data_IF_016796597638
#
_entry.id   IF_016796597638
#
_cell.length_a   1.000
_cell.length_b   1.000
_cell.length_c   1.000
_cell.angle_alpha   90.00
_cell.angle_beta   90.00
_cell.angle_gamma   90.00
#
_symmetry.space_group_name_H-M   'P 1'
#
loop_
_entity.id
_entity.type
_entity.pdbx_description
1 polymer ?
#
# COMPACT_ATOMS: atom_id res chain seq x y z
N UNK A 1 -34.62 -32.45 -20.98
CA UNK A 1 -34.58 -30.80 -21.86
C UNK A 1 -33.34 -30.45 -21.30
N UNK A 2 -32.26 -30.57 -22.51
CA UNK A 2 -31.53 -28.81 -22.58
C UNK A 2 -30.27 -29.28 -21.53
N UNK A 3 -28.84 -29.95 -21.43
CA UNK A 3 -27.87 -29.63 -22.62
C UNK A 3 -27.76 -27.83 -22.67
N UNK A 4 -26.96 -27.24 -21.94
CA UNK A 4 -25.62 -26.73 -22.56
C UNK A 4 -24.41 -26.49 -22.07
N UNK A 5 -23.57 -26.52 -22.05
CA UNK A 5 -21.76 -26.09 -21.51
C UNK A 5 -21.56 -24.79 -22.56
N UNK A 6 -22.41 -23.69 -22.16
CA UNK A 6 -22.19 -22.44 -22.97
C UNK A 6 -20.98 -21.85 -22.00
N UNK A 7 -19.96 -21.83 -23.05
CA UNK A 7 -18.68 -20.70 -22.73
C UNK A 7 -18.98 -19.60 -22.99
N UNK A 8 -18.76 -18.26 -21.47
CA UNK A 8 -18.82 -17.02 -21.59
C UNK A 8 -18.35 -16.92 -23.16
N UNK A 9 -19.62 -15.70 -24.02
CA UNK A 9 -18.99 -15.39 -24.81
C UNK A 9 -17.83 -14.71 -25.35
N UNK A 10 -16.69 -15.01 -25.59
CA UNK A 10 -15.82 -14.41 -26.34
C UNK A 10 -16.37 -13.33 -26.94
N UNK A 11 -15.84 -11.86 -26.74
CA UNK A 11 -16.45 -10.92 -26.66
C UNK A 11 -16.00 -10.92 -28.26
N UNK A 12 -16.27 -10.81 -29.35
CA UNK A 12 -15.76 -10.94 -30.39
C UNK A 12 -15.45 -9.33 -30.90
N UNK A 13 -14.39 -8.94 -31.31
CA UNK A 13 -14.21 -7.53 -31.19
C UNK A 13 -13.89 -7.37 -32.65
N UNK A 14 -15.56 -7.01 -32.84
CA UNK A 14 -15.72 -6.39 -34.55
C UNK A 14 -14.48 -5.16 -35.18
N UNK A 15 -14.16 -5.72 -36.31
CA UNK A 15 -13.63 -4.64 -36.95
C UNK A 15 -13.12 -3.21 -36.62
N UNK A 16 -14.75 -3.01 -36.14
CA UNK A 16 -15.09 -1.51 -35.88
C UNK A 16 -14.59 -1.19 -34.49
N UNK A 17 -14.23 -1.93 -33.20
CA UNK A 17 -13.91 -1.78 -32.35
C UNK A 17 -12.69 -1.85 -32.31
N UNK A 18 -11.61 -2.77 -33.48
CA UNK A 18 -10.12 -2.28 -33.63
C UNK A 18 -9.93 -1.09 -33.99
N UNK A 19 -10.98 -0.66 -34.91
CA UNK A 19 -10.67 0.85 -35.12
C UNK A 19 -10.77 1.99 -34.25
N UNK A 20 -11.57 1.92 -33.15
CA UNK A 20 -11.56 2.16 -31.97
C UNK A 20 -10.14 2.42 -30.86
N UNK A 21 -9.62 1.55 -31.09
CA UNK A 21 -8.22 1.52 -30.33
C UNK A 21 -7.38 1.71 -31.12
N UNK A 22 -7.49 1.76 -32.74
CA UNK A 22 -6.18 2.18 -32.98
C UNK A 22 -6.36 3.79 -34.14
N UNK A 23 -7.60 4.19 -33.89
CA UNK A 23 -8.15 5.64 -34.41
C UNK A 23 -8.64 6.74 -33.89
N UNK A 24 -8.43 6.71 -32.20
CA UNK A 24 -9.34 7.64 -31.28
C UNK A 24 -8.46 8.83 -30.97
N UNK A 25 -7.88 8.88 -31.87
CA UNK A 25 -8.15 11.08 -31.19
C UNK A 25 -6.73 11.34 -30.69
N UNK A 26 -5.53 10.13 -30.39
CA UNK A 26 -3.99 10.87 -30.08
C UNK A 26 -3.46 11.38 -30.98
N UNK A 27 -3.69 12.61 -30.99
CA UNK A 27 -2.83 13.46 -31.89
C UNK A 27 -1.04 13.07 -32.01
N UNK A 28 -0.46 12.33 -32.54
CA UNK A 28 0.79 11.56 -32.49
C UNK A 28 1.51 12.58 -32.76
N UNK A 29 2.16 12.97 -31.77
CA UNK A 29 3.43 13.57 -32.23
C UNK A 29 4.51 13.56 -33.46
N UNK A 30 4.18 13.89 -34.46
CA UNK A 30 4.39 13.77 -35.88
C UNK A 30 5.76 14.19 -35.57
N UNK A 31 6.73 13.37 -36.24
CA UNK A 31 8.59 13.54 -36.00
C UNK A 31 8.64 15.01 -36.86
N UNK A 32 7.47 15.58 -37.60
CA UNK A 32 8.10 17.15 -38.37
C UNK A 32 7.63 17.98 -37.00
N UNK A 33 6.71 17.63 -36.12
CA UNK A 33 6.35 18.55 -34.94
C UNK A 33 7.80 18.43 -34.04
N UNK A 34 8.69 17.68 -33.78
CA UNK A 34 10.15 17.50 -33.09
C UNK A 34 11.18 18.46 -34.03
N UNK A 35 11.08 18.50 -35.03
CA UNK A 35 12.22 18.79 -36.09
C UNK A 35 11.94 20.57 -35.41
N UNK A 36 10.98 21.12 -34.61
CA UNK A 36 10.95 22.82 -34.73
C UNK A 36 10.78 23.02 -33.10
N UNK A 37 10.81 21.53 -31.62
CA UNK A 37 10.83 21.80 -30.66
C UNK A 37 12.71 21.47 -30.28
N UNK A 38 12.57 22.74 -30.04
CA UNK A 38 14.44 22.69 -29.18
C UNK A 38 14.89 21.68 -29.03
N UNK A 39 15.82 20.86 -28.66
CA UNK A 39 15.89 19.49 -28.26
C UNK A 39 16.17 20.10 -26.51
N UNK A 40 16.55 21.04 -26.18
CA UNK A 40 16.81 21.85 -24.88
C UNK A 40 15.02 21.79 -24.16
N UNK A 41 14.13 22.19 -24.93
CA UNK A 41 12.87 22.31 -24.44
C UNK A 41 12.28 20.53 -24.40
N UNK A 42 12.67 20.13 -25.61
CA UNK A 42 12.48 18.40 -25.54
C UNK A 42 12.70 17.53 -24.08
N UNK A 43 14.09 17.78 -24.03
CA UNK A 43 14.54 17.50 -22.84
C UNK A 43 14.27 17.93 -21.47
N UNK A 44 14.36 19.30 -21.00
CA UNK A 44 13.52 20.03 -20.20
C UNK A 44 12.04 19.52 -19.91
N UNK A 45 11.06 18.78 -20.56
CA UNK A 45 10.13 18.17 -20.82
C UNK A 45 10.54 16.60 -20.30
N UNK A 46 11.07 16.00 -20.87
CA UNK A 46 11.19 14.61 -20.30
C UNK A 46 11.86 14.60 -18.64
N UNK A 47 12.85 15.27 -18.43
CA UNK A 47 13.46 15.52 -17.36
C UNK A 47 12.39 16.16 -15.73
N UNK A 48 11.59 17.17 -16.49
CA UNK A 48 9.84 17.79 -15.75
C UNK A 48 9.03 16.51 -15.15
N UNK A 49 8.92 15.39 -16.37
CA UNK A 49 7.98 14.66 -16.18
C UNK A 49 8.67 13.49 -15.64
N UNK A 50 10.00 13.11 -15.48
CA UNK A 50 10.62 12.18 -14.43
C UNK A 50 10.78 12.76 -13.37
N UNK A 51 11.04 13.71 -13.43
CA UNK A 51 10.72 14.17 -11.55
C UNK A 51 8.92 14.61 -11.07
N UNK A 52 8.21 14.20 -12.12
CA UNK A 52 6.56 14.77 -11.76
C UNK A 52 6.35 13.14 -11.53
N UNK A 53 7.02 11.89 -12.21
CA UNK A 53 6.81 10.37 -11.87
C UNK A 53 7.46 9.97 -10.56
N UNK A 54 8.82 10.38 -10.02
CA UNK A 54 9.62 10.36 -9.00
C UNK A 54 8.47 10.79 -7.65
N UNK A 55 8.24 12.03 -7.66
CA UNK A 55 7.22 12.52 -6.65
C UNK A 55 6.00 11.83 -6.74
N UNK A 56 5.17 11.19 -7.79
CA UNK A 56 4.18 10.57 -7.43
C UNK A 56 4.44 9.43 -6.68
N UNK A 57 5.06 9.09 -7.32
CA UNK A 57 5.86 7.19 -6.26
C UNK A 57 6.53 7.30 -4.94
N UNK A 58 6.83 8.90 -5.08
CA UNK A 58 7.77 8.98 -3.74
C UNK A 58 6.26 9.39 -2.42
N UNK A 59 5.42 9.94 -3.12
CA UNK A 59 4.06 10.57 -2.26
C UNK A 59 3.47 8.77 -2.25
N UNK A 60 2.84 7.85 -2.93
CA UNK A 60 2.44 6.74 -2.60
C UNK A 60 3.01 6.09 -1.97
N UNK A 61 4.53 5.78 -1.73
CA UNK A 61 5.31 5.11 -0.92
C UNK A 61 5.18 5.61 0.16
N UNK A 62 4.85 7.23 0.41
CA UNK A 62 4.65 7.70 2.14
C UNK A 62 3.10 7.13 2.02
N UNK A 63 1.98 7.43 1.70
CA UNK A 63 0.76 7.05 1.69
C UNK A 63 0.92 5.23 2.09
N UNK A 64 1.76 4.37 1.68
CA UNK A 64 1.48 2.81 1.87
C UNK A 64 2.27 2.93 3.29
N UNK A 65 3.61 3.55 3.69
CA UNK A 65 4.12 3.48 4.52
C UNK A 65 2.97 4.04 5.64
N UNK A 66 2.42 5.09 5.78
CA UNK A 66 1.63 5.77 6.60
C UNK A 66 -0.21 4.33 6.84
N UNK A 67 -0.38 3.96 5.57
CA UNK A 67 -1.52 2.62 6.08
C UNK A 67 -0.74 1.66 6.90
N UNK A 68 0.38 1.32 6.57
CA UNK A 68 0.77 0.04 7.03
C UNK A 68 1.24 0.38 8.31
N UNK A 69 1.78 1.68 8.98
CA UNK A 69 2.15 1.70 10.32
C UNK A 69 0.55 1.40 11.22
N UNK A 70 -0.38 2.22 10.52
CA UNK A 70 -1.53 2.10 11.25
C UNK A 70 -1.96 0.80 11.52
N UNK A 71 -2.11 0.19 10.30
CA UNK A 71 -1.66 -1.55 10.06
C UNK A 71 -0.99 -1.89 11.70
N UNK A 72 0.38 -1.72 11.39
CA UNK A 72 0.79 -2.02 12.56
C UNK A 72 0.69 -1.94 13.98
N UNK A 73 0.29 -0.70 14.22
CA UNK A 73 -0.42 -0.13 14.89
C UNK A 73 -1.76 -0.91 16.09
N UNK A 74 -2.68 -0.97 15.14
CA UNK A 74 -3.71 -1.96 15.24
C UNK A 74 -3.31 -3.44 15.86
N UNK A 75 -2.34 -4.38 15.11
CA UNK A 75 -2.22 -5.30 15.45
C UNK A 75 -1.85 -5.49 16.72
N UNK A 76 -0.37 -4.43 16.86
CA UNK A 76 0.08 -4.15 17.93
C UNK A 76 -0.89 -3.99 19.27
N UNK A 77 -2.22 -3.19 19.10
CA UNK A 77 -3.23 -3.60 20.13
C UNK A 77 -4.06 -4.60 20.15
N UNK A 78 -4.53 -5.21 18.90
CA UNK A 78 -4.87 -6.56 19.09
C UNK A 78 -4.07 -7.58 19.92
N UNK A 79 -2.72 -7.59 19.28
CA UNK A 79 -1.63 -8.50 20.17
C UNK A 79 -1.45 -8.47 21.93
N UNK A 80 -1.95 -7.16 21.73
CA UNK A 80 -1.96 -6.33 23.61
C UNK A 80 -3.19 -7.14 24.20
N UNK A 81 -4.65 -6.53 23.86
CA UNK A 81 -5.56 -7.84 24.25
C UNK A 81 -5.57 -8.62 24.06
N UNK A 82 -5.06 -9.91 23.17
CA UNK A 82 -5.16 -10.92 22.94
C UNK A 82 -4.25 -11.62 24.53
N UNK A 83 -2.75 -10.75 24.83
CA UNK A 83 -2.34 -11.22 25.94
C UNK A 83 -2.78 -10.97 27.18
N UNK A 84 -3.60 -9.98 27.08
CA UNK A 84 -4.58 -9.20 28.35
C UNK A 84 -5.54 -10.44 28.75
N UNK A 85 -6.46 -11.39 27.82
CA UNK A 85 -7.02 -12.31 27.72
C UNK A 85 -6.39 -13.54 27.71
N UNK A 86 -5.32 -13.95 27.44
CA UNK A 86 -4.34 -14.98 27.67
C UNK A 86 -4.41 -15.14 29.34
N UNK A 87 -3.60 -14.16 29.61
CA UNK A 87 -3.35 -14.09 31.20
C UNK A 87 -4.50 -13.95 31.86
N UNK A 88 -5.85 -13.75 31.52
CA UNK A 88 -7.11 -14.97 32.38
C UNK A 88 -6.82 -16.26 32.78
N UNK A 89 -6.47 -16.57 31.85
CA UNK A 89 -6.44 -18.25 32.32
C UNK A 89 -5.36 -18.55 33.05
N UNK A 90 -6.33 -19.84 33.63
CA UNK A 90 -5.25 -20.22 35.10
C UNK A 90 -4.39 -21.10 34.83
N UNK A 91 -3.24 -21.52 35.28
CA UNK A 91 -2.19 -22.56 34.90
C UNK A 91 -2.77 -23.73 34.52
N UNK A 92 -3.26 -24.42 34.04
CA UNK A 92 -3.91 -25.73 34.60
C UNK A 92 -5.33 -25.77 33.54
N UNK A 93 -6.09 -24.41 32.89
CA UNK A 93 -6.76 -24.10 31.90
C UNK A 93 -6.45 -25.57 31.05
N UNK A 94 -7.64 -26.09 30.03
CA UNK A 94 -7.60 -26.58 29.07
C UNK A 94 -7.99 -25.86 27.56
N UNK A 95 -7.49 -26.18 26.48
CA UNK A 95 -7.56 -25.25 25.62
C UNK A 95 -9.02 -24.77 25.08
N UNK A 96 -10.12 -25.71 25.39
CA UNK A 96 -11.20 -25.77 25.47
C UNK A 96 -11.48 -24.52 26.74
N UNK A 97 -11.16 -24.34 27.35
CA UNK A 97 -11.38 -23.37 28.54
C UNK A 97 -12.08 -21.97 28.02
N UNK A 98 -12.98 -21.50 27.90
CA UNK A 98 -13.66 -20.45 27.39
C UNK A 98 -13.09 -18.93 28.68
N UNK A 99 -12.98 -18.18 27.62
CA UNK A 99 -12.06 -16.62 28.39
C UNK A 99 -13.75 -16.06 29.32
N UNK A 100 -12.92 -16.21 30.53
CA UNK A 100 -13.76 -15.56 31.60
C UNK A 100 -14.29 -16.31 32.35
N UNK A 101 -13.71 -17.55 32.56
CA UNK A 101 -14.47 -18.87 33.09
C UNK A 101 -14.05 -19.18 34.44
N UNK A 102 -13.42 -18.41 34.98
CA UNK A 102 -13.34 -17.90 36.51
C UNK A 102 -14.13 -16.47 36.94
N UNK A 103 -14.37 -15.84 36.20
CA UNK A 103 -15.38 -15.10 36.48
C UNK A 103 -17.11 -15.23 36.28
N UNK A 104 -17.75 -14.72 37.29
CA UNK A 104 -18.90 -14.68 37.52
C UNK A 104 -19.45 -13.28 37.28
N UNK A 105 -21.14 -13.32 36.83
CA UNK A 105 -21.85 -12.46 35.86
C UNK A 105 -21.14 -11.05 35.42
N UNK A 106 -21.40 -9.69 35.83
CA UNK A 106 -21.39 -9.13 34.69
C UNK A 106 -20.06 -8.53 34.56
N UNK A 107 -18.97 -8.84 34.97
CA UNK A 107 -17.64 -8.86 34.88
C UNK A 107 -17.04 -9.71 33.91
N UNK A 108 -17.60 -11.20 33.86
CA UNK A 108 -16.98 -11.91 32.75
C UNK A 108 -17.97 -11.20 31.46
N UNK A 109 -19.01 -10.94 31.75
CA UNK A 109 -19.86 -10.53 29.97
C UNK A 109 -18.78 -9.17 29.66
N UNK A 110 -18.41 -8.23 30.45
CA UNK A 110 -17.86 -7.29 30.11
C UNK A 110 -16.48 -7.82 29.56
N UNK A 111 -15.42 -8.35 29.86
CA UNK A 111 -14.20 -9.02 29.79
C UNK A 111 -14.41 -9.53 28.22
N UNK A 112 -15.46 -9.91 27.89
CA UNK A 112 -15.81 -10.77 26.64
C UNK A 112 -16.08 -10.23 25.64
N UNK A 113 -17.44 -8.71 26.21
CA UNK A 113 -17.17 -8.11 24.99
C UNK A 113 -16.22 -6.88 24.92
N UNK A 114 -15.42 -6.32 26.05
CA UNK A 114 -14.29 -5.27 26.14
C UNK A 114 -12.98 -5.91 24.97
N UNK A 115 -13.27 -7.76 24.96
CA UNK A 115 -12.01 -7.95 23.96
C UNK A 115 -12.51 -8.50 23.18
N UNK A 116 -14.00 -8.60 22.49
CA UNK A 116 -14.30 -8.89 21.48
C UNK A 116 -14.27 -7.33 20.14
N UNK A 117 -14.82 -6.79 20.97
CA UNK A 117 -14.96 -5.31 20.48
C UNK A 117 -13.68 -4.71 19.88
N UNK A 118 -12.84 -4.74 21.04
CA UNK A 118 -11.75 -4.85 20.95
C UNK A 118 -10.67 -5.44 19.19
N UNK A 119 -11.09 -6.65 19.76
CA UNK A 119 -10.41 -7.88 18.57
C UNK A 119 -10.93 -7.02 17.27
N UNK A 120 -12.32 -6.88 17.34
CA UNK A 120 -13.25 -6.24 16.15
C UNK A 120 -12.43 -4.68 15.21
N UNK A 121 -12.33 -3.67 16.21
CA UNK A 121 -11.85 -2.99 15.92
C UNK A 121 -10.27 -2.75 15.53
N UNK A 122 -9.54 -3.85 15.72
CA UNK A 122 -8.44 -3.46 15.28
C UNK A 122 -8.04 -5.11 13.79
N UNK A 123 -9.22 -5.18 13.38
CA UNK A 123 -8.92 -5.89 12.13
C UNK A 123 -8.97 -8.00 12.46
N UNK A 124 -9.51 -8.15 13.72
CA UNK A 124 -9.06 -9.52 13.44
C UNK A 124 -10.41 -9.80 13.69
N UNK A 125 -10.33 -10.91 12.25
CA UNK A 125 -12.09 -11.28 12.26
C UNK A 125 -12.58 -12.03 13.29
N UNK A 126 -12.97 -11.89 14.33
CA UNK A 126 -13.96 -13.02 14.78
C UNK A 126 -15.53 -13.49 14.36
N UNK A 127 -15.48 -14.39 13.54
CA UNK A 127 -16.87 -15.19 13.03
C UNK A 127 -17.83 -14.89 14.50
N UNK A 128 -18.57 -14.58 14.02
CA UNK A 128 -20.10 -14.22 14.74
C UNK A 128 -20.72 -15.24 15.70
N UNK A 129 -20.33 -16.22 15.37
CA UNK A 129 -20.21 -17.36 16.39
C UNK A 129 -19.89 -17.54 17.56
N UNK A 130 -18.60 -16.58 18.51
CA UNK A 130 -17.95 -16.25 19.80
C UNK A 130 -18.96 -15.51 20.55
N UNK A 131 -20.17 -15.52 20.78
CA UNK A 131 -21.06 -15.22 21.54
C UNK A 131 -20.89 -15.98 22.85
N UNK A 132 -20.62 -17.00 22.85
CA UNK A 132 -20.11 -18.00 24.03
C UNK A 132 -18.76 -17.55 24.47
N UNK A 133 -17.81 -16.91 23.99
CA UNK A 133 -16.74 -16.99 24.52
C UNK A 133 -15.35 -17.49 23.79
N UNK A 134 -14.47 -16.81 23.39
CA UNK A 134 -13.30 -17.35 22.69
C UNK A 134 -12.67 -18.10 23.72
N UNK A 135 -12.28 -19.32 23.27
CA UNK A 135 -11.46 -20.73 24.05
C UNK A 135 -9.92 -20.19 24.19
N UNK A 136 -9.05 -20.62 25.20
CA UNK A 136 -7.78 -20.41 25.15
C UNK A 136 -7.47 -21.13 24.33
N UNK A 137 -7.81 -21.94 23.69
CA UNK A 137 -6.77 -22.25 22.29
C UNK A 137 -7.12 -21.41 21.13
N UNK A 138 -7.98 -21.01 21.01
CA UNK A 138 -8.43 -20.03 20.20
C UNK A 138 -7.63 -18.33 20.21
N UNK A 139 -7.38 -18.10 21.65
CA UNK A 139 -6.96 -16.75 22.20
C UNK A 139 -5.38 -16.92 21.24
N UNK A 140 -4.92 -18.44 22.19
CA UNK A 140 -3.49 -18.80 21.54
C UNK A 140 -3.12 -18.70 20.31
N UNK A 141 -4.38 -19.30 19.24
CA UNK A 141 -4.00 -19.29 18.04
C UNK A 141 -3.86 -17.67 17.04
N UNK A 142 -5.10 -17.48 17.60
CA UNK A 142 -5.57 -15.77 17.28
C UNK A 142 -3.98 -15.08 17.74
N UNK A 143 -3.60 -14.99 18.73
CA UNK A 143 -1.98 -14.64 19.36
C UNK A 143 -0.88 -14.93 18.41
N UNK A 144 -0.68 -16.11 17.88
CA UNK A 144 0.46 -16.27 17.11
C UNK A 144 0.04 -15.92 15.76
N UNK A 145 -1.08 -15.92 15.26
CA UNK A 145 -1.72 -15.49 13.95
C UNK A 145 -1.06 -14.07 13.84
N UNK A 146 -1.88 -13.28 14.82
CA UNK A 146 -1.59 -11.96 14.74
C UNK A 146 -0.26 -11.66 14.83
N UNK A 147 0.50 -12.34 15.82
CA UNK A 147 2.02 -11.98 15.54
C UNK A 147 2.72 -11.77 14.74
N UNK A 148 2.57 -13.45 13.93
CA UNK A 148 3.28 -13.74 12.53
C UNK A 148 2.75 -12.86 11.58
N UNK A 149 1.49 -12.04 11.20
CA UNK A 149 1.28 -11.01 10.61
C UNK A 149 1.72 -9.85 11.23
N UNK A 150 2.06 -9.10 12.07
CA UNK A 150 2.85 -7.89 12.57
C UNK A 150 4.10 -8.27 12.27
N UNK A 151 5.17 -9.49 12.24
CA UNK A 151 6.59 -9.77 11.96
C UNK A 151 6.53 -9.28 10.55
N UNK A 152 5.58 -9.90 9.69
CA UNK A 152 5.46 -10.17 8.50
C UNK A 152 5.60 -9.01 7.88
N UNK A 153 4.76 -7.87 8.07
CA UNK A 153 4.04 -6.59 7.98
C UNK A 153 5.15 -5.99 8.43
N UNK A 154 5.76 -6.05 9.37
CA UNK A 154 7.31 -5.14 10.52
C UNK A 154 8.12 -4.89 9.23
N UNK A 155 8.71 -6.45 8.84
CA UNK A 155 9.83 -6.49 8.00
C UNK A 155 9.33 -5.96 6.12
N UNK A 156 8.29 -5.96 5.90
CA UNK A 156 7.72 -5.34 5.06
C UNK A 156 7.97 -3.73 5.48
N UNK A 157 7.51 -3.13 6.10
CA UNK A 157 7.60 -1.63 6.36
C UNK A 157 9.27 -1.23 6.72
N UNK A 158 9.84 -2.43 6.80
CA UNK A 158 11.47 -2.25 6.87
C UNK A 158 11.75 -2.04 5.12
N UNK A 159 11.16 -2.67 4.65
CA UNK A 159 11.43 -2.93 3.05
C UNK A 159 10.91 -1.34 2.09
N UNK A 160 9.72 -1.05 3.15
CA UNK A 160 9.31 0.16 2.32
C UNK A 160 10.05 1.45 2.83
N UNK A 161 10.45 1.36 4.00
CA UNK A 161 11.29 2.76 4.26
C UNK A 161 12.59 2.52 3.75
N UNK A 162 13.25 1.39 3.37
CA UNK A 162 14.57 1.35 2.14
C UNK A 162 14.14 2.19 0.97
N UNK A 163 13.08 1.68 0.68
CA UNK A 163 12.36 1.98 -0.43
C UNK A 163 12.02 3.47 -0.56
N UNK A 164 11.70 4.09 0.70
CA UNK A 164 11.45 6.04 0.38
C UNK A 164 13.17 6.04 0.65
N UNK A 165 13.76 6.23 1.21
CA UNK A 165 15.27 6.60 1.75
C UNK A 165 15.88 6.52 0.02
N UNK A 166 15.89 5.06 -0.86
CA UNK A 166 16.14 5.36 -2.15
C UNK A 166 15.37 6.32 -2.93
N UNK A 167 14.10 6.54 -3.03
CA UNK A 167 13.40 7.04 -3.67
C UNK A 167 13.92 8.95 -3.41
N UNK A 168 13.93 9.01 -2.02
CA UNK A 168 14.20 10.40 -1.45
C UNK A 168 15.84 10.48 -2.48
N UNK A 169 16.73 9.93 -2.72
CA UNK A 169 17.93 9.98 -2.90
C UNK A 169 18.27 10.20 -4.41
N UNK A 170 17.03 9.46 -5.18
CA UNK A 170 16.89 9.20 -6.35
C UNK A 170 16.66 10.75 -7.32
N UNK A 171 15.11 11.25 -6.42
CA UNK A 171 14.45 12.54 -6.34
C UNK A 171 15.51 13.45 -6.39
N UNK A 172 16.74 13.85 -5.14
CA UNK A 172 17.54 14.76 -4.96
C UNK A 172 18.83 14.54 -6.38
N UNK A 173 19.11 13.49 -6.19
CA UNK A 173 19.86 13.43 -7.55
C UNK A 173 19.50 13.95 -8.86
N UNK A 174 17.75 14.03 -9.07
CA UNK A 174 17.38 14.36 -10.39
C UNK A 174 17.11 15.74 -9.94
N UNK A 175 16.56 16.54 -8.92
CA UNK A 175 16.64 18.01 -8.91
C UNK A 175 17.98 18.41 -9.02
N UNK A 176 19.42 17.91 -8.32
CA UNK A 176 20.95 18.56 -9.19
C UNK A 176 21.01 17.60 -10.14
N UNK A 177 20.71 17.03 -10.97
CA UNK A 177 21.11 17.12 -12.42
C UNK A 177 20.02 18.20 -13.03
N UNK A 178 18.31 18.48 -12.82
CA UNK A 178 17.87 19.46 -13.19
C UNK A 178 18.72 20.84 -13.20
N UNK A 179 18.94 21.09 -11.86
CA UNK A 179 19.33 22.26 -11.50
C UNK A 179 21.07 22.60 -12.24
N UNK A 180 22.03 21.28 -12.34
CA UNK A 180 22.96 21.62 -13.37
C UNK A 180 22.58 21.90 -14.82
N UNK A 181 21.60 21.22 -15.48
CA UNK A 181 21.56 20.87 -16.92
C UNK A 181 20.68 22.86 -17.08
N UNK A 182 19.94 23.52 -16.41
CA UNK A 182 19.06 24.34 -16.63
C UNK A 182 20.39 25.37 -16.33
N UNK A 183 21.49 25.33 -15.59
CA UNK A 183 22.53 26.46 -15.30
C UNK A 183 23.60 26.10 -16.83
N UNK A 184 23.54 24.90 -16.95
CA UNK A 184 24.46 24.85 -18.43
C UNK A 184 23.84 25.68 -19.54
N UNK A 185 22.26 25.02 -19.32
CA UNK A 185 21.62 25.93 -20.35
C UNK A 185 21.76 27.78 -20.42
N UNK A 186 22.04 28.06 -19.48
CA UNK A 186 22.11 29.53 -19.11
C UNK A 186 22.97 29.80 -19.38
N UNK A 187 24.38 29.30 -19.29
CA UNK A 187 25.43 29.48 -19.91
C UNK A 187 25.90 29.16 -21.04
N UNK A 188 24.83 28.37 -21.83
CA UNK A 188 25.23 28.26 -23.30
C UNK A 188 24.45 28.95 -24.24
N UNK A 189 23.55 29.83 -23.31
CA UNK A 189 22.55 30.74 -24.14
C UNK A 189 23.51 32.13 -24.01
N UNK A 190 23.92 32.14 -23.00
CA UNK A 190 25.08 34.07 -22.34
C UNK A 190 26.02 33.56 -23.48
N UNK A 191 27.02 32.75 -23.51
CA UNK A 191 27.73 32.66 -24.14
C UNK A 191 27.78 32.63 -25.94
N UNK A 192 26.46 32.11 -26.86
CA UNK A 192 25.96 32.62 -27.96
C UNK A 192 25.45 34.13 -27.60
N UNK A 193 25.11 34.82 -27.02
CA UNK A 193 25.06 35.83 -26.65
C UNK A 193 26.26 36.64 -26.63
N UNK A 194 26.61 35.98 -25.78
CA UNK A 194 28.78 36.98 -25.90
C UNK A 194 29.39 36.77 -26.92
N UNK A 195 29.13 36.20 -27.77
CA UNK A 195 30.02 36.00 -28.82
C UNK A 195 29.06 36.44 -30.16
N UNK A 196 28.01 37.13 -29.88
CA UNK A 196 27.23 37.96 -30.90
C UNK A 196 27.52 39.27 -30.40
N UNK A 197 28.41 40.20 -29.42
CA UNK A 197 28.19 41.56 -29.44
C UNK A 197 29.65 41.61 -29.67
#
# INVERSE_FOLDING_TARGET
MTDSSNPKPIIDLTEEDLDKIIGGAGTGVTAQSIQGMDLETAMMAVQSQRATLLETQLKDQIAAVQGRNDTISHLNQAVGTLNSAASSFHSGDSDSTQLGAHLTGDAKTALINSTLTSLKDHGVNITEQEKDGLTKGEVESLLSGTKSQLDSMSNSQQMDMLRLQSLSNKRNEAFDLMTNFVKKMQESRSSIIGNMR
#
